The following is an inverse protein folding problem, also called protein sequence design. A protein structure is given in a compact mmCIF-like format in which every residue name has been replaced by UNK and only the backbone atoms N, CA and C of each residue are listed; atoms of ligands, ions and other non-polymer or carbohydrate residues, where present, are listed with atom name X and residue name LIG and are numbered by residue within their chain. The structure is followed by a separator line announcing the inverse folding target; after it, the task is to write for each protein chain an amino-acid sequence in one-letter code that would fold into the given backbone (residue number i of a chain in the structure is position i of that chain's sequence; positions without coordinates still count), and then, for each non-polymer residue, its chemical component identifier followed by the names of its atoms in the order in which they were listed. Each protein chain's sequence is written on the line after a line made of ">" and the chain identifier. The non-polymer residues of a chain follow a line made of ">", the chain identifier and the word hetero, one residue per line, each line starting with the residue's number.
data_IF_321150023694
#
_entry.id   IF_321150023694
#
_cell.length_a   1.000
_cell.length_b   1.000
_cell.length_c   1.000
_cell.angle_alpha   90.00
_cell.angle_beta   90.00
_cell.angle_gamma   90.00
#
_symmetry.space_group_name_H-M   'P 1'
#
loop_
_entity.id
_entity.type
_entity.pdbx_description
1 polymer ?
#
# COMPACT_ATOMS: atom_id res chain seq x y z
N UNK A 1 1.26 -28.19 -8.89
CA UNK A 1 1.83 -27.91 -7.94
C UNK A 1 1.57 -28.80 -6.79
N UNK A 2 3.25 -29.92 -6.58
CA UNK A 2 2.48 -31.08 -5.87
C UNK A 2 1.81 -30.33 -4.32
N UNK A 3 1.26 -31.01 -3.63
CA UNK A 3 0.32 -30.71 -2.51
C UNK A 3 1.22 -30.68 -1.47
N UNK A 4 2.74 -31.27 -1.19
CA UNK A 4 3.71 -30.39 -0.46
C UNK A 4 4.19 -29.58 -0.33
N UNK A 5 4.59 -28.70 -1.74
CA UNK A 5 4.95 -28.19 -2.03
C UNK A 5 4.16 -26.96 -1.74
N UNK A 6 3.36 -26.97 -1.72
CA UNK A 6 1.97 -25.71 -1.30
C UNK A 6 2.05 -26.12 0.17
N UNK A 7 1.85 -27.09 0.71
CA UNK A 7 2.21 -26.62 2.66
C UNK A 7 3.02 -26.17 3.35
N UNK A 8 4.18 -26.84 2.48
CA UNK A 8 5.73 -25.89 2.72
C UNK A 8 5.49 -24.39 2.48
N UNK A 9 5.18 -24.10 1.92
CA UNK A 9 5.04 -22.10 1.20
C UNK A 9 4.11 -21.77 1.99
N UNK A 10 3.04 -22.49 1.89
CA UNK A 10 1.74 -22.20 3.46
C UNK A 10 2.50 -22.01 4.41
N UNK A 11 3.30 -22.85 4.84
CA UNK A 11 4.02 -22.84 6.25
C UNK A 11 5.04 -21.87 6.46
N UNK A 12 5.64 -21.50 5.32
CA UNK A 12 7.16 -20.78 5.16
C UNK A 12 6.73 -19.28 5.30
N UNK A 13 5.22 -19.25 4.86
CA UNK A 13 4.40 -17.47 4.93
C UNK A 13 3.86 -17.43 6.15
N UNK A 14 3.56 -18.53 6.59
CA UNK A 14 2.46 -18.23 8.01
C UNK A 14 3.86 -17.72 9.29
N UNK A 15 4.68 -18.77 9.48
CA UNK A 15 6.30 -18.49 10.06
C UNK A 15 6.41 -17.05 10.14
N UNK A 16 6.68 -16.66 8.58
CA UNK A 16 7.20 -15.25 8.07
C UNK A 16 6.21 -14.02 8.78
N UNK A 17 4.94 -14.76 8.64
CA UNK A 17 4.00 -12.96 8.92
C UNK A 17 4.20 -13.58 10.70
N UNK A 18 4.00 -15.05 11.37
CA UNK A 18 4.21 -14.53 13.04
C UNK A 18 5.51 -14.02 13.48
N UNK A 19 6.27 -14.71 12.87
CA UNK A 19 7.64 -13.56 13.34
C UNK A 19 7.90 -12.06 13.22
N UNK A 20 7.11 -11.34 11.88
CA UNK A 20 6.46 -10.45 11.30
C UNK A 20 6.26 -9.57 12.78
N UNK A 21 4.73 -10.15 12.99
CA UNK A 21 3.92 -9.54 14.14
C UNK A 21 4.74 -9.39 15.29
N UNK A 22 5.59 -10.80 15.86
CA UNK A 22 6.55 -10.68 17.17
C UNK A 22 7.56 -9.39 17.12
N UNK A 23 8.48 -9.11 15.93
CA UNK A 23 8.98 -8.46 15.80
C UNK A 23 9.21 -6.85 15.96
N UNK A 24 7.72 -6.71 15.50
CA UNK A 24 7.06 -4.99 15.65
C UNK A 24 6.81 -4.86 17.07
N UNK A 25 6.34 -5.62 17.97
CA UNK A 25 5.95 -5.42 19.24
C UNK A 25 7.21 -5.48 20.24
N UNK A 26 8.52 -5.48 19.41
CA UNK A 26 9.93 -5.89 19.87
C UNK A 26 9.65 -7.01 21.47
N UNK A 27 8.58 -7.93 21.29
CA UNK A 27 8.49 -8.79 22.39
C UNK A 27 8.99 -9.94 22.05
N UNK A 28 9.82 -10.84 22.44
CA UNK A 28 9.83 -12.12 22.73
C UNK A 28 8.90 -13.17 23.06
N UNK A 29 8.69 -13.68 22.07
CA UNK A 29 7.63 -15.08 22.84
C UNK A 29 8.17 -16.12 23.28
N UNK A 30 7.91 -16.40 24.26
CA UNK A 30 8.38 -17.71 25.39
C UNK A 30 9.12 -19.27 24.23
N UNK A 31 8.14 -19.50 23.41
CA UNK A 31 8.42 -20.68 22.43
C UNK A 31 9.64 -20.32 21.18
N UNK A 32 10.14 -18.95 21.51
CA UNK A 32 11.41 -19.01 20.38
C UNK A 32 12.44 -18.25 20.59
N UNK A 33 13.46 -19.42 20.45
CA UNK A 33 14.75 -19.55 21.20
C UNK A 33 15.14 -17.64 20.18
N UNK A 34 16.04 -17.17 21.82
CA UNK A 34 16.68 -16.11 21.54
C UNK A 34 17.61 -15.79 20.43
N UNK A 35 18.50 -16.87 20.19
CA UNK A 35 18.88 -16.81 18.73
C UNK A 35 18.25 -16.56 17.65
N UNK A 36 17.24 -17.37 17.04
CA UNK A 36 16.47 -16.83 16.02
C UNK A 36 15.85 -15.70 16.07
N UNK A 37 15.43 -15.34 17.38
CA UNK A 37 14.76 -13.73 17.30
C UNK A 37 15.85 -12.87 16.78
N UNK A 38 17.22 -12.72 17.58
CA UNK A 38 18.20 -11.73 17.41
C UNK A 38 18.53 -11.84 16.21
N UNK A 39 18.71 -13.08 15.39
CA UNK A 39 19.56 -13.05 14.03
C UNK A 39 18.13 -12.57 12.96
N UNK A 40 16.91 -12.67 12.95
CA UNK A 40 15.70 -12.22 12.27
C UNK A 40 15.36 -10.38 12.84
N UNK A 41 16.00 -10.02 13.89
CA UNK A 41 16.06 -8.38 14.38
C UNK A 41 17.68 -7.69 13.58
N UNK A 42 18.57 -8.78 13.66
CA UNK A 42 19.59 -8.39 12.55
C UNK A 42 19.69 -8.08 11.50
N UNK A 43 18.51 -9.27 10.79
CA UNK A 43 18.20 -9.25 9.25
C UNK A 43 17.06 -8.12 9.06
N UNK A 44 16.02 -7.58 10.00
CA UNK A 44 15.48 -6.46 9.56
C UNK A 44 16.48 -5.02 9.93
N UNK A 45 17.28 -5.14 10.28
CA UNK A 45 18.12 -3.73 10.54
C UNK A 45 18.63 -3.63 9.10
N UNK A 46 19.22 -4.86 8.25
CA UNK A 46 19.87 -4.36 6.94
C UNK A 46 18.95 -3.35 6.32
N UNK A 47 20.23 -2.61 5.38
CA UNK A 47 19.67 -1.46 4.67
C UNK A 47 19.03 -2.35 3.26
N UNK A 48 18.73 -3.33 2.58
CA UNK A 48 17.96 -4.46 2.05
C UNK A 48 16.55 -4.20 2.16
N UNK A 49 16.52 -5.04 3.84
CA UNK A 49 15.13 -5.10 4.67
C UNK A 49 14.54 -3.45 4.53
N UNK A 50 15.17 -2.80 5.08
CA UNK A 50 14.49 -1.28 4.74
C UNK A 50 14.06 -0.61 3.37
N UNK A 51 15.03 -1.20 2.25
CA UNK A 51 14.63 -0.73 0.69
C UNK A 51 13.25 -1.42 0.53
N UNK A 52 12.90 -2.66 1.07
CA UNK A 52 11.72 -3.38 0.41
C UNK A 52 10.41 -3.22 1.46
N UNK A 53 10.79 -2.15 2.40
CA UNK A 53 9.58 -2.00 3.67
C UNK A 53 9.04 -0.49 3.20
N UNK A 54 10.25 0.24 2.22
CA UNK A 54 10.39 1.60 1.64
C UNK A 54 9.06 1.04 0.49
N UNK A 55 9.81 0.35 -0.39
CA UNK A 55 8.97 -0.25 -1.79
C UNK A 55 7.63 -0.80 -1.46
N UNK A 56 7.31 -1.46 -0.26
CA UNK A 56 6.08 -1.74 -0.02
C UNK A 56 5.43 -0.70 0.29
N UNK A 57 5.65 0.64 0.98
CA UNK A 57 5.42 1.72 1.28
C UNK A 57 4.98 2.80 -0.38
N UNK A 58 5.71 2.42 -1.18
CA UNK A 58 6.28 3.45 -2.18
C UNK A 58 5.09 2.53 -2.98
N UNK A 59 4.60 1.10 -3.14
CA UNK A 59 3.79 1.10 -3.88
C UNK A 59 2.34 1.64 -3.68
N UNK A 60 2.32 2.28 -2.12
CA UNK A 60 0.97 3.34 -2.36
C UNK A 60 1.31 5.02 -3.11
N UNK A 61 2.59 5.03 -3.31
CA UNK A 61 2.57 6.59 -3.43
C UNK A 61 3.48 6.44 -4.73
N UNK A 62 3.45 7.90 -5.68
CA UNK A 62 4.00 7.61 -6.76
C UNK A 62 5.41 7.78 -6.62
N UNK A 63 6.52 7.49 -5.98
CA UNK A 63 7.87 7.41 -5.19
C UNK A 63 8.80 6.20 -5.81
N UNK A 64 8.48 5.63 -7.10
CA UNK A 64 9.57 4.93 -7.88
C UNK A 64 10.03 5.72 -8.74
N UNK A 65 9.93 7.05 -9.04
CA UNK A 65 10.34 7.44 -10.44
C UNK A 65 9.37 8.30 -10.69
N UNK A 66 9.90 9.41 -12.11
CA UNK A 66 8.91 9.76 -12.97
C UNK A 66 8.31 8.69 -13.75
N UNK A 67 6.98 8.43 -13.83
CA UNK A 67 6.08 7.40 -14.98
C UNK A 67 6.42 5.77 -14.21
N UNK A 68 6.94 5.55 -13.16
CA UNK A 68 7.17 4.56 -12.79
C UNK A 68 5.99 4.03 -11.70
N UNK A 69 5.39 4.53 -11.10
CA UNK A 69 4.24 4.87 -10.25
C UNK A 69 3.13 4.17 -11.02
N UNK A 70 2.48 2.42 -11.18
CA UNK A 70 1.71 2.38 -11.37
C UNK A 70 0.69 2.90 -10.74
N UNK A 71 0.00 3.96 -10.86
CA UNK A 71 -1.28 4.58 -10.41
C UNK A 71 -2.11 3.09 -9.85
N UNK A 72 -1.96 2.53 -9.15
CA UNK A 72 -3.03 1.19 -8.96
C UNK A 72 -4.11 1.92 -8.42
N UNK A 73 -5.48 2.60 -9.67
CA UNK A 73 -6.70 2.39 -9.43
C UNK A 73 -7.03 1.47 -8.24
N UNK A 74 -7.75 1.72 -7.54
CA UNK A 74 -8.77 3.35 -7.02
C UNK A 74 -9.32 2.68 -5.82
N UNK A 75 -10.03 3.52 -5.31
CA UNK A 75 -10.95 3.22 -3.84
C UNK A 75 -10.24 2.83 -2.75
N UNK A 76 -9.91 2.18 -3.07
CA UNK A 76 -9.45 0.69 -1.86
C UNK A 76 -10.51 0.27 -1.83
N UNK A 77 -11.09 -0.62 -0.77
CA UNK A 77 -12.08 -1.80 -0.27
C UNK A 77 -13.47 -0.73 -0.67
N UNK A 78 -13.37 0.46 -0.94
CA UNK A 78 -14.57 1.61 -1.05
C UNK A 78 -15.10 1.44 -2.35
N UNK A 79 -16.17 1.39 -2.86
CA UNK A 79 -16.94 1.78 -4.10
C UNK A 79 -16.55 2.97 -4.74
N UNK A 80 -16.49 3.27 -5.89
CA UNK A 80 -16.79 4.45 -6.44
C UNK A 80 -17.75 5.35 -6.63
N UNK A 81 -19.54 4.64 -6.34
CA UNK A 81 -20.25 5.16 -6.09
C UNK A 81 -20.43 5.96 -4.35
N UNK A 82 -19.69 5.18 -3.75
CA UNK A 82 -20.10 5.53 -1.95
C UNK A 82 -18.99 6.72 -2.01
N UNK A 83 -17.97 7.03 -2.90
CA UNK A 83 -17.26 8.25 -2.76
C UNK A 83 -17.84 9.19 -3.51
N UNK A 84 -18.50 8.66 -4.69
CA UNK A 84 -19.51 9.96 -5.25
C UNK A 84 -20.18 10.58 -4.15
N UNK A 85 -21.03 9.75 -3.30
CA UNK A 85 -22.38 10.27 -2.60
C UNK A 85 -21.46 11.02 -1.86
N UNK A 86 -20.41 10.63 -1.02
CA UNK A 86 -19.46 11.41 0.02
C UNK A 86 -18.93 12.78 -0.27
N UNK A 87 -18.26 12.57 -1.49
CA UNK A 87 -17.98 13.99 -2.57
C UNK A 87 -19.50 15.16 -2.70
N UNK A 88 -20.28 14.29 -3.01
CA UNK A 88 -21.63 14.88 -2.91
C UNK A 88 -22.40 15.31 -1.98
N UNK A 89 -22.19 15.03 -0.95
CA UNK A 89 -22.45 15.55 0.79
C UNK A 89 -21.65 16.78 0.77
N UNK A 90 -20.43 17.04 0.22
CA UNK A 90 -19.66 17.87 0.59
C UNK A 90 -19.43 19.23 -0.14
N UNK A 91 -19.73 18.91 -1.64
CA UNK A 91 -20.54 19.81 -2.59
C UNK A 91 -21.56 20.04 -2.29
N UNK A 92 -22.77 20.10 -1.55
CA UNK A 92 -24.00 20.30 -1.52
C UNK A 92 -24.72 19.55 -2.53
N UNK A 93 -23.95 18.76 -3.36
CA UNK A 93 -24.29 18.45 -4.95
C UNK A 93 -23.91 17.42 -5.61
N UNK A 94 -24.84 16.16 -6.77
CA UNK A 94 -23.79 15.73 -7.45
C UNK A 94 -22.65 15.82 -7.92
N UNK A 95 -21.45 15.05 -7.95
CA UNK A 95 -20.35 15.18 -7.91
C UNK A 95 -20.53 14.61 -9.57
N UNK A 96 -19.48 15.20 -10.42
CA UNK A 96 -18.89 14.96 -11.36
C UNK A 96 -18.13 13.78 -11.83
N UNK A 97 -17.95 12.91 -12.27
CA UNK A 97 -16.98 12.17 -13.24
C UNK A 97 -15.50 12.59 -12.81
N UNK A 98 -15.16 13.72 -13.95
CA UNK A 98 -14.07 14.72 -13.52
C UNK A 98 -13.51 15.22 -11.86
N UNK A 99 -14.68 15.41 -11.22
CA UNK A 99 -14.29 15.68 -9.54
C UNK A 99 -14.21 14.73 -9.13
N UNK A 100 -14.65 13.32 -9.20
CA UNK A 100 -14.18 11.95 -8.49
C UNK A 100 -12.53 11.88 -8.64
N UNK A 101 -12.66 12.09 -10.40
CA UNK A 101 -10.73 11.76 -10.93
C UNK A 101 -9.78 12.68 -10.16
N UNK A 102 -10.34 13.64 -10.19
CA UNK A 102 -9.40 15.08 -9.57
C UNK A 102 -9.41 13.70 -8.03
N UNK A 103 -10.59 14.05 -7.56
CA UNK A 103 -10.31 13.99 -6.16
C UNK A 103 -9.55 12.08 -5.33
N UNK A 104 -9.19 11.19 -6.30
CA UNK A 104 -8.72 10.05 -6.31
C UNK A 104 -7.08 10.14 -6.73
N UNK A 105 -6.49 11.31 -7.67
CA UNK A 105 -5.79 11.36 -8.36
C UNK A 105 -4.25 12.55 -7.65
N UNK A 106 -5.44 13.36 -7.03
CA UNK A 106 -4.71 14.64 -5.88
C UNK A 106 -4.00 13.78 -4.82
N UNK A 107 -2.91 14.68 -3.87
CA UNK A 107 -2.71 13.94 -2.64
C UNK A 107 -3.44 14.68 -1.76
N UNK A 108 -3.84 13.88 -1.21
CA UNK A 108 -4.82 14.40 0.62
C UNK A 108 -5.88 14.87 0.26
N UNK A 109 -6.35 14.43 -1.59
CA UNK A 109 -7.73 14.96 -2.08
C UNK A 109 -7.73 16.52 -1.68
N UNK A 110 -6.81 17.18 -1.93
CA UNK A 110 -6.65 18.78 -2.16
C UNK A 110 -7.12 19.24 -3.26
N UNK A 111 -7.18 18.40 -4.42
CA UNK A 111 -7.40 18.57 -5.60
C UNK A 111 -6.87 19.59 -6.47
N UNK A 112 -4.99 20.19 -6.35
CA UNK A 112 -4.29 20.55 -6.88
C UNK A 112 -3.03 19.88 -7.12
N UNK A 113 -2.57 18.87 -6.09
CA UNK A 113 -1.36 18.10 -6.67
C UNK A 113 -1.67 16.79 -7.22
N UNK A 114 -1.31 16.78 -8.25
CA UNK A 114 -1.88 15.44 -9.04
C UNK A 114 -0.97 14.57 -8.10
N UNK A 115 -1.05 13.18 -7.73
CA UNK A 115 -0.37 11.79 -7.77
C UNK A 115 0.11 11.52 -8.70
N UNK A 116 -0.33 11.90 -10.19
CA UNK A 116 0.17 11.41 -11.26
C UNK A 116 0.14 12.24 -12.49
N UNK A 117 0.96 12.36 -13.55
CA UNK A 117 1.29 13.76 -14.41
C UNK A 117 0.05 13.37 -15.48
N UNK A 118 -0.04 12.32 -15.69
CA UNK A 118 -1.04 11.83 -16.81
C UNK A 118 -2.33 11.94 -16.56
N UNK A 119 -2.67 12.06 -15.72
CA UNK A 119 -4.20 12.42 -15.07
C UNK A 119 -4.51 13.76 -15.27
N UNK A 120 -3.35 14.44 -14.91
CA UNK A 120 -4.05 16.01 -15.16
C UNK A 120 -4.17 15.98 -16.32
N UNK A 121 -3.36 15.71 -17.55
CA UNK A 121 -3.36 16.49 -18.84
C UNK A 121 -4.99 15.74 -19.53
N UNK A 122 -5.46 14.05 -18.63
CA UNK A 122 -6.67 14.03 -19.09
C UNK A 122 -7.94 14.69 -18.84
N UNK A 123 -7.61 15.68 -17.02
CA UNK A 123 -8.32 16.63 -16.54
C UNK A 123 -8.77 17.40 -17.36
N UNK A 124 -7.43 18.08 -17.79
CA UNK A 124 -6.94 19.39 -18.34
C UNK A 124 -8.13 19.73 -19.83
N UNK A 125 -7.57 18.79 -20.62
CA UNK A 125 -7.73 18.35 -22.04
C UNK A 125 -9.27 18.47 -22.16
N UNK A 126 -10.19 18.69 -21.48
CA UNK A 126 -11.57 18.70 -21.14
C UNK A 126 -12.43 20.25 -21.08
#
# INVERSE_FOLDING_TARGET
>A
MPIRDAYDMYIVTWYANFISKMCSKDKKPTHVSTEIFDHYKKMRSTPDFKKLKLASKNRRTETAGPGIGIAVHTGGSISFHRHAERLAEKLGRPSTASELCIYFHTKDRDGVTFIVSRIKKIVISK
#
